data_IF_856624025085
#
_entry.id   IF_856624025085
#
_cell.length_a   1.000
_cell.length_b   1.000
_cell.length_c   1.000
_cell.angle_alpha   90.00
_cell.angle_beta   90.00
_cell.angle_gamma   90.00
#
_symmetry.space_group_name_H-M   'P 1'
#
loop_
_entity.id
_entity.type
_entity.pdbx_description
1 polymer ?
#
# COMPACT_ATOMS: atom_id res chain seq x y z
N UNK A 1 27.75 47.89 -29.10
CA UNK A 1 28.00 46.51 -29.18
C UNK A 1 26.95 45.75 -28.01
N UNK A 2 26.05 44.94 -28.60
CA UNK A 2 24.68 44.46 -27.93
C UNK A 2 25.34 43.53 -26.63
N UNK A 3 24.48 43.02 -25.77
CA UNK A 3 24.20 42.39 -24.37
C UNK A 3 24.84 40.99 -24.25
N UNK A 4 25.23 40.72 -23.18
CA UNK A 4 24.40 39.94 -21.88
C UNK A 4 24.19 38.71 -22.47
N UNK A 5 24.64 37.69 -22.06
CA UNK A 5 23.39 36.52 -22.15
C UNK A 5 24.55 35.22 -22.43
N UNK A 6 25.14 34.21 -21.27
CA UNK A 6 24.35 33.71 -20.11
C UNK A 6 25.54 32.88 -19.60
N UNK A 7 26.00 32.96 -18.66
CA UNK A 7 26.45 32.16 -17.81
C UNK A 7 25.27 31.00 -17.17
N UNK A 8 25.35 29.54 -17.79
CA UNK A 8 24.68 28.66 -17.30
C UNK A 8 25.29 28.74 -15.38
N UNK A 9 24.39 29.32 -14.55
CA UNK A 9 24.56 28.94 -13.09
C UNK A 9 24.45 27.57 -13.09
N UNK A 10 24.78 26.42 -13.27
CA UNK A 10 25.34 25.16 -12.89
C UNK A 10 24.66 24.95 -11.13
N UNK A 11 23.98 24.58 -10.95
CA UNK A 11 23.43 24.67 -9.33
C UNK A 11 24.43 23.77 -9.10
N UNK A 12 25.78 24.88 -7.31
CA UNK A 12 26.54 24.06 -6.93
C UNK A 12 26.48 23.00 -6.61
N UNK A 13 27.24 21.98 -6.31
CA UNK A 13 26.40 20.72 -5.78
C UNK A 13 26.12 20.28 -4.46
N UNK A 14 26.33 21.10 -3.57
CA UNK A 14 25.55 21.54 -2.25
C UNK A 14 24.14 21.87 -2.06
N UNK A 15 23.37 22.69 -2.73
CA UNK A 15 22.78 22.89 -3.20
C UNK A 15 21.52 21.46 -3.61
N UNK A 16 22.46 20.73 -4.67
CA UNK A 16 21.96 19.59 -5.20
C UNK A 16 21.58 18.95 -4.02
N UNK A 17 22.79 18.84 -3.34
CA UNK A 17 22.67 17.80 -1.94
C UNK A 17 21.18 18.12 -0.65
N UNK A 18 21.39 19.35 -0.50
CA UNK A 18 19.97 19.84 0.28
C UNK A 18 18.97 19.39 -0.31
N UNK A 19 18.93 20.02 -1.49
CA UNK A 19 17.42 19.42 -2.16
C UNK A 19 17.47 18.14 -1.99
N UNK A 20 17.93 17.06 -2.51
CA UNK A 20 17.72 15.24 -2.12
C UNK A 20 17.28 14.98 -0.58
N UNK A 21 18.32 15.97 -0.04
CA UNK A 21 18.13 15.22 1.65
C UNK A 21 16.46 15.89 1.95
N UNK A 22 16.08 17.18 1.30
CA UNK A 22 14.72 17.50 1.72
C UNK A 22 13.54 16.66 1.33
N UNK A 23 14.17 15.83 0.00
CA UNK A 23 13.04 14.97 -0.64
C UNK A 23 13.69 13.90 -0.15
N UNK A 24 14.38 13.55 0.61
CA UNK A 24 14.33 12.08 1.52
C UNK A 24 13.56 12.22 2.38
N UNK A 25 13.88 13.21 3.36
CA UNK A 25 13.20 13.81 4.58
C UNK A 25 11.73 13.84 4.31
N UNK A 26 11.06 14.12 3.46
CA UNK A 26 9.62 14.52 2.68
C UNK A 26 9.14 13.39 2.53
N UNK A 27 10.10 11.99 1.55
CA UNK A 27 9.51 10.58 1.33
C UNK A 27 9.66 10.11 2.92
N UNK A 28 10.01 9.97 3.81
CA UNK A 28 9.83 9.28 5.17
C UNK A 28 8.71 9.91 6.40
N UNK A 29 8.70 10.94 5.80
CA UNK A 29 7.71 11.56 6.63
C UNK A 29 6.41 11.22 5.85
N UNK A 30 6.49 11.61 5.14
CA UNK A 30 4.77 10.70 3.98
C UNK A 30 4.84 9.34 4.38
N UNK A 31 6.12 8.46 4.48
CA UNK A 31 5.82 7.04 4.73
C UNK A 31 5.03 6.87 6.08
N UNK A 32 5.62 7.64 6.59
CA UNK A 32 4.65 7.77 8.00
C UNK A 32 3.43 7.95 8.28
N UNK A 33 3.47 9.26 7.53
CA UNK A 33 1.22 9.52 7.63
C UNK A 33 0.97 8.33 7.25
N UNK A 34 1.34 7.68 6.03
CA UNK A 34 0.79 5.94 4.98
C UNK A 34 0.75 5.18 6.35
N UNK A 35 1.94 4.79 7.70
CA UNK A 35 1.37 3.82 8.35
C UNK A 35 1.13 4.11 9.19
N UNK A 36 0.10 5.96 9.94
CA UNK A 36 -0.92 5.89 10.81
C UNK A 36 -2.09 5.82 9.68
N UNK A 37 -2.24 6.27 9.16
CA UNK A 37 -3.58 5.82 8.00
C UNK A 37 -4.39 4.76 8.03
N UNK A 38 -3.06 3.77 7.77
CA UNK A 38 -2.99 1.81 7.42
C UNK A 38 -3.54 1.53 8.49
N UNK A 39 -3.14 2.02 10.40
CA UNK A 39 -3.53 1.56 11.29
C UNK A 39 -4.44 1.79 12.09
N UNK A 40 -4.87 3.50 11.55
CA UNK A 40 -6.29 3.54 11.87
C UNK A 40 -7.46 2.64 10.58
N UNK A 41 -7.48 2.65 9.56
CA UNK A 41 -8.45 1.47 8.86
C UNK A 41 -8.08 0.15 9.92
N UNK A 42 -7.33 -0.39 10.13
CA UNK A 42 -6.91 -1.69 10.84
C UNK A 42 -7.98 -1.97 11.92
N UNK A 43 -7.88 -0.20 12.57
CA UNK A 43 -8.68 -0.92 13.88
C UNK A 43 -10.34 -0.65 13.77
N UNK A 44 -10.70 -0.16 12.76
CA UNK A 44 -11.81 -0.10 12.26
C UNK A 44 -12.31 -1.86 11.33
N UNK A 45 -11.29 -2.34 10.93
CA UNK A 45 -11.56 -3.83 10.82
C UNK A 45 -11.37 -4.65 11.93
N UNK A 46 -10.48 -4.24 13.18
CA UNK A 46 -10.71 -5.43 14.26
C UNK A 46 -12.43 -4.93 14.61
N UNK A 47 -12.59 -3.81 15.09
CA UNK A 47 -13.88 -3.56 15.79
C UNK A 47 -15.38 -4.23 15.49
N UNK A 48 -15.05 -4.88 14.01
CA UNK A 48 -15.86 -5.21 13.04
C UNK A 48 -15.34 -6.70 12.57
N UNK A 49 -15.08 -7.46 13.32
CA UNK A 49 -14.24 -9.12 13.41
C UNK A 49 -13.09 -9.80 12.05
N UNK A 50 -12.70 -8.41 11.31
CA UNK A 50 -11.97 -8.34 10.34
C UNK A 50 -10.22 -8.47 10.85
N UNK A 51 -9.15 -8.80 9.98
CA UNK A 51 -7.65 -9.52 10.36
C UNK A 51 -7.27 -7.91 11.13
N UNK A 52 -6.49 -7.28 11.89
CA UNK A 52 -5.63 -6.17 12.10
C UNK A 52 -4.65 -5.97 11.53
N UNK A 53 -3.97 -6.87 10.81
CA UNK A 53 -2.63 -6.54 10.42
C UNK A 53 -2.54 -6.51 8.85
N UNK A 54 -1.71 -5.73 8.02
CA UNK A 54 -1.62 -5.58 6.81
C UNK A 54 -0.74 -7.26 6.38
N UNK A 55 -1.83 -7.42 5.06
CA UNK A 55 -1.15 -8.79 4.29
C UNK A 55 -1.94 -9.14 3.63
N UNK A 56 -1.49 -10.78 3.28
CA UNK A 56 -2.71 -11.54 2.51
C UNK A 56 -3.68 -12.42 3.79
N UNK A 57 -4.55 -12.74 3.27
CA UNK A 57 -5.71 -13.63 4.00
C UNK A 57 -6.00 -14.84 2.89
N UNK A 58 -6.08 -15.85 3.75
CA UNK A 58 -6.40 -17.23 3.21
C UNK A 58 -8.12 -17.72 4.28
N UNK A 59 -9.44 -18.18 3.52
CA UNK A 59 -10.36 -18.72 4.30
C UNK A 59 -10.39 -20.09 4.19
N UNK A 60 -10.99 -20.59 4.86
CA UNK A 60 -11.48 -22.54 4.13
C UNK A 60 -12.48 -22.00 3.47
N UNK A 61 -13.59 -21.42 3.89
CA UNK A 61 -15.30 -21.37 3.39
C UNK A 61 -15.45 -19.66 3.86
N UNK A 62 -17.11 -20.00 3.34
CA UNK A 62 -17.50 -18.06 3.11
C UNK A 62 -18.12 -18.20 4.83
N UNK A 63 -18.16 -18.56 5.79
CA UNK A 63 -18.37 -18.76 7.53
C UNK A 63 -17.37 -18.75 8.24
N UNK A 64 -15.74 -19.41 7.55
CA UNK A 64 -14.54 -19.81 8.41
C UNK A 64 -14.19 -18.15 8.21
N UNK A 65 -12.70 -18.01 9.56
CA UNK A 65 -12.39 -16.56 9.74
C UNK A 65 -11.10 -16.48 8.78
N UNK A 66 -10.65 -14.99 8.70
CA UNK A 66 -9.56 -15.20 7.94
C UNK A 66 -8.13 -15.29 8.51
N UNK A 67 -7.49 -16.39 7.61
CA UNK A 67 -6.19 -16.75 8.35
C UNK A 67 -5.05 -15.82 7.53
N UNK A 68 -4.20 -15.08 8.30
CA UNK A 68 -3.07 -14.54 7.66
C UNK A 68 -2.45 -15.71 7.31
N UNK A 69 -1.71 -15.07 5.61
CA UNK A 69 -1.19 -15.85 4.58
C UNK A 69 0.97 -15.06 5.19
N UNK A 70 1.86 -16.32 5.16
CA UNK A 70 3.16 -15.55 5.32
C UNK A 70 3.57 -14.60 3.79
N UNK A 71 4.34 -13.98 4.49
CA UNK A 71 4.21 -12.22 3.89
C UNK A 71 5.18 -12.79 2.53
N UNK A 72 6.19 -14.00 2.34
CA UNK A 72 6.56 -14.41 1.34
C UNK A 72 5.94 -15.29 0.78
N UNK A 73 4.77 -15.21 -0.10
CA UNK A 73 4.17 -16.26 -1.46
C UNK A 73 4.54 -15.48 -2.31
N UNK A 74 5.47 -16.54 -2.83
CA UNK A 74 5.37 -16.71 -4.39
C UNK A 74 4.18 -16.58 -5.47
N UNK A 75 4.59 -15.54 -6.54
CA UNK A 75 3.39 -15.04 -7.42
C UNK A 75 2.53 -16.46 -7.81
N UNK A 76 3.29 -17.56 -8.29
CA UNK A 76 2.55 -19.01 -8.09
C UNK A 76 2.18 -19.48 -7.19
N UNK A 77 2.16 -19.49 -5.99
CA UNK A 77 1.70 -20.21 -4.92
C UNK A 77 0.15 -19.00 -4.34
N UNK A 78 0.26 -17.42 -4.75
CA UNK A 78 -0.52 -16.61 -4.83
C UNK A 78 -1.67 -17.12 -6.32
N UNK A 79 -1.08 -17.46 -6.92
CA UNK A 79 -2.38 -17.91 -8.01
C UNK A 79 -2.59 -18.78 -8.19
N UNK A 80 -2.26 -19.89 -7.09
CA UNK A 80 -2.59 -21.22 -6.50
C UNK A 80 -3.61 -21.69 -6.27
N UNK A 81 -3.80 -20.34 -5.13
CA UNK A 81 -4.92 -20.09 -3.96
C UNK A 81 -6.00 -19.76 -4.64
N UNK A 82 -5.99 -18.67 -5.88
CA UNK A 82 -7.11 -17.85 -6.59
C UNK A 82 -7.64 -18.72 -7.32
N UNK A 83 -6.98 -19.77 -8.06
CA UNK A 83 -7.51 -21.15 -8.68
C UNK A 83 -8.31 -21.91 -8.24
N UNK A 84 -7.57 -21.90 -7.21
CA UNK A 84 -8.39 -23.07 -5.87
C UNK A 84 -10.11 -22.61 -5.61
N UNK A 85 -10.22 -21.90 -5.80
CA UNK A 85 -11.33 -21.19 -5.08
C UNK A 85 -12.61 -21.93 -5.80
N UNK A 86 -13.86 -22.62 -5.25
CA UNK A 86 -14.90 -23.13 -6.02
C UNK A 86 -15.37 -22.09 -6.25
N UNK A 87 -16.40 -22.06 -7.41
CA UNK A 87 -16.71 -20.91 -8.18
C UNK A 87 -18.50 -20.93 -7.32
N UNK A 88 -19.07 -19.63 -6.53
CA UNK A 88 -20.15 -19.17 -6.49
C UNK A 88 -19.75 -19.78 -4.55
N UNK A 89 -18.61 -20.15 -3.94
CA UNK A 89 -18.61 -20.30 -2.44
C UNK A 89 -17.85 -18.81 -1.74
N UNK A 90 -17.79 -17.61 -2.39
CA UNK A 90 -17.10 -16.72 -2.03
C UNK A 90 -15.67 -16.13 -2.04
N UNK A 91 -15.18 -15.59 -1.97
CA UNK A 91 -13.66 -14.87 -1.78
C UNK A 91 -12.74 -15.53 -0.90
N UNK A 92 -12.01 -16.75 -1.25
CA UNK A 92 -11.28 -17.34 -0.19
C UNK A 92 -9.99 -16.83 0.17
N UNK A 93 -9.60 -16.03 -1.10
CA UNK A 93 -7.63 -15.16 -0.92
C UNK A 93 -8.47 -13.98 -1.05
N UNK A 94 -8.07 -12.73 -0.24
CA UNK A 94 -7.84 -11.31 -0.04
C UNK A 94 -6.67 -10.58 0.27
N UNK A 95 -6.58 -9.45 -0.52
CA UNK A 95 -5.62 -8.39 0.10
C UNK A 95 -5.72 -8.02 1.50
N UNK A 96 -5.04 -7.41 2.40
CA UNK A 96 -6.27 -6.28 3.26
C UNK A 96 -6.85 -5.31 2.83
N UNK A 97 -6.81 -4.65 1.58
CA UNK A 97 -7.03 -3.62 0.47
C UNK A 97 -8.23 -4.30 0.69
N UNK A 98 -8.81 -5.35 0.01
CA UNK A 98 -9.51 -6.33 -0.43
C UNK A 98 -10.80 -6.69 -0.02
N UNK A 99 -10.42 -7.12 1.44
CA UNK A 99 -10.96 -7.68 2.64
C UNK A 99 -12.23 -7.05 2.90
N UNK A 100 -12.73 -5.42 2.91
CA UNK A 100 -13.59 -4.67 3.48
C UNK A 100 -14.16 -4.22 2.33
N UNK A 101 -13.91 -4.32 0.78
CA UNK A 101 -14.89 -3.95 -0.33
C UNK A 101 -16.24 -4.05 -0.68
N UNK A 102 -16.39 -5.03 -0.16
CA UNK A 102 -17.74 -6.11 -0.52
C UNK A 102 -18.59 -6.14 0.84
N UNK A 103 -18.10 -5.25 1.84
CA UNK A 103 -18.90 -5.46 3.33
C UNK A 103 -19.92 -4.59 2.95
N UNK A 104 -21.24 -5.23 3.93
CA UNK A 104 -22.21 -4.55 4.25
C UNK A 104 -22.32 -3.08 5.17
N UNK A 105 -21.17 -3.36 5.42
CA UNK A 105 -20.81 -1.88 6.57
C UNK A 105 -19.79 -1.05 6.38
N UNK A 106 -20.66 -0.11 5.80
CA UNK A 106 -20.38 1.79 5.25
C UNK A 106 -18.62 1.67 5.33
N UNK A 107 -18.46 2.08 6.79
CA UNK A 107 -17.11 2.33 7.41
C UNK A 107 -15.81 0.84 7.16
N UNK A 108 -16.33 -0.08 7.10
CA UNK A 108 -15.69 -1.01 6.90
C UNK A 108 -15.20 -1.26 5.00
N UNK A 109 -16.04 -0.72 4.45
CA UNK A 109 -15.65 -0.50 2.82
C UNK A 109 -14.83 0.92 2.98
N UNK A 110 -15.10 1.91 3.50
CA UNK A 110 -14.19 3.08 3.69
C UNK A 110 -12.83 2.72 4.06
N UNK A 111 -12.28 1.93 5.40
CA UNK A 111 -11.17 1.23 5.61
C UNK A 111 -10.94 0.60 4.80
N UNK A 112 -11.07 -0.15 3.41
CA UNK A 112 -10.44 -1.03 2.83
C UNK A 112 -9.82 0.46 1.53
N UNK A 113 -11.13 1.26 1.52
CA UNK A 113 -10.72 2.29 -0.04
C UNK A 113 -9.45 3.05 0.76
N UNK A 114 -8.94 3.51 1.86
CA UNK A 114 -8.41 3.73 2.72
C UNK A 114 -6.82 3.21 2.51
N UNK A 115 -7.08 1.98 2.67
CA UNK A 115 -5.94 0.63 2.86
C UNK A 115 -5.16 0.49 1.20
N UNK A 116 -6.23 0.34 0.06
CA UNK A 116 -6.08 0.00 -1.09
C UNK A 116 -5.30 1.50 -1.75
N UNK A 117 -5.95 2.44 -1.23
CA UNK A 117 -5.12 4.00 -1.54
C UNK A 117 -3.69 4.37 -0.84
N UNK A 118 -3.44 3.71 -0.19
CA UNK A 118 -2.12 3.58 0.79
C UNK A 118 -1.25 2.77 0.13
N UNK A 119 -1.55 1.69 -0.10
CA UNK A 119 -0.96 0.65 -1.25
C UNK A 119 -0.60 1.34 -2.26
N UNK A 120 -0.99 1.97 -2.68
CA UNK A 120 -0.74 2.37 -4.61
C UNK A 120 0.27 3.53 -4.71
N UNK A 121 0.41 4.24 -2.96
CA UNK A 121 1.01 5.40 -2.50
C UNK A 121 2.43 4.62 -2.53
N UNK A 122 2.32 3.60 -1.46
CA UNK A 122 3.12 3.17 -0.94
C UNK A 122 4.39 2.25 -2.37
N UNK A 123 3.19 1.77 -3.55
CA UNK A 123 3.96 1.08 -4.60
C UNK A 123 4.61 2.37 -5.54
N UNK A 124 3.82 3.37 -5.83
CA UNK A 124 4.29 5.04 -6.38
C UNK A 124 5.91 5.33 -5.71
N UNK A 125 5.84 5.54 -4.53
CA UNK A 125 7.19 5.60 -3.58
C UNK A 125 8.24 4.82 -3.68
N UNK A 126 8.17 3.00 -3.53
CA UNK A 126 8.68 2.51 -4.02
C UNK A 126 9.42 2.45 -5.82
N UNK A 127 8.45 2.37 -6.57
CA UNK A 127 8.89 3.12 -7.86
C UNK A 127 9.74 4.08 -8.33
N UNK A 128 9.41 5.14 -7.34
CA UNK A 128 10.37 6.82 -7.95
C UNK A 128 11.55 6.24 -6.73
N UNK A 129 11.69 5.50 -5.95
CA UNK A 129 12.94 5.54 -5.04
C UNK A 129 14.06 4.20 -6.01
N UNK A 130 13.26 3.60 -7.39
CA UNK A 130 14.22 2.73 -7.65
C UNK A 130 13.86 2.67 -9.31
N UNK A 131 15.00 3.76 -9.68
CA UNK A 131 16.28 3.76 -10.98
C UNK A 131 17.10 3.98 -10.90
N UNK A 132 18.43 2.54 -11.28
CA UNK A 132 19.37 3.46 -11.71
C UNK A 132 19.80 4.67 -12.37
#
# INVERSE_FOLDING_TARGET
MFSRFGRSREPSSQRLHDERSREADGRLALGAELDAIEAAALVIYVRNGLPGAIGHYQRADRQAPWEKLEDALTPEQRWALVQAAPEGEGRRFASSADLGADSPLPEVRRAAAGLAACRVLRQRLADSGGFP
#
